data_IF_959577803943
#
_entry.id   IF_959577803943
#
_cell.length_a   1.000
_cell.length_b   1.000
_cell.length_c   1.000
_cell.angle_alpha   90.00
_cell.angle_beta   90.00
_cell.angle_gamma   90.00
#
_symmetry.space_group_name_H-M   'P 1'
#
loop_
_entity.id
_entity.type
_entity.pdbx_description
1 polymer ?
#
# COMPACT_ATOMS: atom_id res chain seq x y z
N UNK A 1 24.62 19.00 13.21
CA UNK A 1 23.81 17.51 14.03
C UNK A 1 24.42 16.63 13.58
N UNK A 2 25.10 15.70 14.53
CA UNK A 2 25.69 14.08 14.39
C UNK A 2 24.82 13.66 15.07
N UNK A 3 24.02 12.21 14.75
CA UNK A 3 23.40 11.31 15.24
C UNK A 3 23.75 10.17 14.96
N UNK A 4 24.39 9.54 15.66
CA UNK A 4 24.88 8.20 15.82
C UNK A 4 23.73 7.32 15.60
N UNK A 5 23.42 6.27 15.02
CA UNK A 5 22.52 5.06 15.44
C UNK A 5 23.50 3.83 15.60
N UNK A 6 22.63 3.58 16.55
CA UNK A 6 23.14 2.10 17.20
C UNK A 6 22.89 1.19 16.29
N UNK A 7 23.78 0.52 15.23
CA UNK A 7 23.23 -0.58 14.36
C UNK A 7 22.97 -2.29 14.72
N UNK A 8 23.63 -2.20 15.67
CA UNK A 8 23.89 -3.12 16.41
C UNK A 8 22.41 -3.82 17.11
N UNK A 9 21.92 -2.79 17.77
CA UNK A 9 20.25 -2.56 18.39
C UNK A 9 19.51 -2.24 17.15
N UNK A 10 19.79 -1.36 16.22
CA UNK A 10 18.89 -1.28 15.16
C UNK A 10 18.53 -3.11 14.49
N UNK A 11 19.52 -3.81 13.73
CA UNK A 11 19.44 -4.81 13.31
C UNK A 11 18.89 -5.90 14.32
N UNK A 12 18.81 -6.05 15.91
CA UNK A 12 18.32 -6.44 17.01
C UNK A 12 16.69 -6.36 16.60
N UNK A 13 16.34 -4.96 16.87
CA UNK A 13 15.30 -4.63 16.53
C UNK A 13 14.08 -4.91 15.32
N UNK A 14 14.76 -5.11 14.28
CA UNK A 14 14.45 -5.31 12.94
C UNK A 14 14.19 -6.56 13.10
N UNK A 15 15.44 -7.56 13.75
CA UNK A 15 15.49 -9.57 13.12
C UNK A 15 14.37 -9.72 14.47
N UNK A 16 14.23 -9.09 15.52
CA UNK A 16 12.85 -9.31 16.35
C UNK A 16 11.35 -9.36 15.62
N UNK A 17 11.38 -8.17 15.15
CA UNK A 17 10.57 -7.79 14.13
C UNK A 17 9.69 -8.79 12.92
N UNK A 18 10.65 -9.20 12.54
CA UNK A 18 10.89 -10.69 11.41
C UNK A 18 10.57 -11.37 11.64
N UNK A 19 11.20 -11.83 12.85
CA UNK A 19 10.71 -13.16 13.95
C UNK A 19 9.34 -13.22 13.78
N UNK A 20 8.49 -12.36 14.37
CA UNK A 20 6.94 -12.25 14.95
C UNK A 20 5.85 -12.47 13.37
N UNK A 21 5.43 -13.86 12.74
CA UNK A 21 4.27 -13.50 12.36
C UNK A 21 3.72 -12.46 12.13
N UNK A 22 3.19 -11.71 11.08
CA UNK A 22 2.08 -11.22 11.14
C UNK A 22 1.45 -11.08 9.24
N UNK A 23 1.39 -12.48 9.09
CA UNK A 23 0.54 -12.62 7.96
C UNK A 23 -0.86 -12.16 7.68
N UNK A 24 -1.22 -10.97 6.50
CA UNK A 24 -2.87 -10.95 6.62
C UNK A 24 -3.57 -11.73 7.27
N UNK A 25 -4.82 -12.18 8.23
CA UNK A 25 -5.77 -12.88 8.10
C UNK A 25 -6.59 -12.80 7.38
N UNK A 26 -6.81 -12.34 6.30
CA UNK A 26 -7.62 -12.61 5.19
C UNK A 26 -6.90 -13.45 3.79
N UNK A 27 -5.59 -13.75 4.14
CA UNK A 27 -5.04 -14.19 3.54
C UNK A 27 -4.88 -15.63 4.16
N UNK A 28 -4.57 -16.68 2.76
CA UNK A 28 -3.70 -17.73 3.42
C UNK A 28 -2.27 -18.00 4.43
N UNK A 29 -2.27 -19.06 5.57
CA UNK A 29 -1.39 -19.51 5.91
C UNK A 29 -1.07 -18.22 7.42
N UNK A 30 -1.73 -17.39 7.44
CA UNK A 30 -1.70 -16.73 9.09
C UNK A 30 -2.84 -17.52 9.99
N UNK A 31 -2.21 -16.96 11.01
CA UNK A 31 -2.20 -17.72 12.21
C UNK A 31 -2.49 -17.24 13.28
N UNK A 32 -1.64 -15.72 13.55
CA UNK A 32 -1.92 -14.77 14.20
C UNK A 32 -2.50 -13.44 13.46
N UNK A 33 -2.14 -13.40 12.53
CA UNK A 33 -1.96 -11.81 12.36
C UNK A 33 -1.84 -10.71 12.96
N UNK A 34 -1.58 -9.42 13.18
CA UNK A 34 -1.05 -8.27 13.42
C UNK A 34 -0.67 -8.02 15.00
N UNK A 35 -1.56 -9.41 15.61
CA UNK A 35 -2.08 -8.76 17.10
C UNK A 35 -0.64 -9.21 18.01
N UNK A 36 0.20 -9.95 17.69
CA UNK A 36 1.43 -10.15 18.43
C UNK A 36 2.69 -8.67 18.00
N UNK A 37 3.06 -8.48 16.89
CA UNK A 37 3.85 -7.55 16.67
C UNK A 37 3.11 -6.29 17.17
N UNK A 38 2.10 -6.40 17.46
CA UNK A 38 1.17 -5.19 17.72
C UNK A 38 1.64 -4.94 19.26
N UNK A 39 1.38 -6.44 20.10
CA UNK A 39 1.85 -6.03 21.35
C UNK A 39 3.15 -5.90 21.15
N UNK A 40 4.15 -6.40 20.45
CA UNK A 40 5.87 -6.65 20.69
C UNK A 40 5.61 -4.96 20.68
N UNK A 41 5.52 -3.80 19.48
CA UNK A 41 5.52 -2.84 18.95
C UNK A 41 4.65 -2.11 20.25
N UNK A 42 3.57 -1.88 21.09
CA UNK A 42 3.34 -1.35 21.99
C UNK A 42 3.97 -1.01 23.32
N UNK A 43 4.61 -2.29 23.22
CA UNK A 43 5.25 -2.65 24.91
C UNK A 43 6.36 -2.03 24.36
N UNK A 44 7.25 -1.87 23.56
CA UNK A 44 8.36 -1.00 23.01
C UNK A 44 8.19 0.57 22.93
N UNK A 45 7.05 0.90 22.79
CA UNK A 45 6.94 2.55 22.64
C UNK A 45 6.10 2.87 23.80
N UNK A 46 5.92 2.01 24.83
CA UNK A 46 5.45 2.33 26.34
C UNK A 46 7.04 2.33 27.54
N UNK A 47 7.94 1.28 26.71
CA UNK A 47 9.21 1.49 27.42
C UNK A 47 9.80 2.38 27.08
N UNK A 48 9.65 3.52 25.70
CA UNK A 48 9.96 4.49 25.97
C UNK A 48 9.60 5.59 26.23
N UNK A 49 8.28 5.50 27.29
CA UNK A 49 7.29 6.73 27.79
C UNK A 49 6.70 7.29 27.20
N UNK A 50 6.24 6.27 25.72
CA UNK A 50 5.40 7.61 25.06
C UNK A 50 3.52 7.20 25.74
N UNK A 51 3.07 8.26 25.26
CA UNK A 51 1.29 7.95 25.80
C UNK A 51 1.01 6.78 23.79
N UNK A 52 0.95 5.82 24.56
CA UNK A 52 0.24 4.80 23.47
C UNK A 52 -1.09 4.23 23.53
N UNK A 53 -1.80 3.87 22.54
CA UNK A 53 -3.00 3.47 22.68
C UNK A 53 -3.31 2.35 21.37
N UNK A 54 -3.77 1.32 22.03
CA UNK A 54 -4.61 0.32 20.53
C UNK A 54 -6.34 1.13 20.06
N UNK A 55 -6.14 1.00 18.60
CA UNK A 55 -7.52 1.25 18.23
C UNK A 55 -7.77 -0.26 17.29
N UNK A 56 -8.83 -0.49 17.95
CA UNK A 56 -9.38 -1.65 17.16
C UNK A 56 -9.96 -1.10 16.11
N UNK A 57 -8.76 -1.59 14.67
CA UNK A 57 -9.86 -1.19 13.98
C UNK A 57 -11.27 -2.40 13.59
N UNK A 58 -10.89 -3.45 13.40
CA UNK A 58 -11.48 -5.00 12.59
C UNK A 58 -11.21 -6.16 14.06
N UNK A 59 -12.37 -6.55 14.13
CA UNK A 59 -12.49 -8.30 15.23
C UNK A 59 -10.58 -8.30 15.36
N UNK A 60 -10.27 -7.71 17.06
CA UNK A 60 -9.27 -8.88 17.35
C UNK A 60 -7.51 -7.82 16.40
N UNK A 61 -8.02 -7.00 15.26
CA UNK A 61 -6.68 -6.61 15.12
C UNK A 61 -7.06 -5.12 15.60
N UNK A 62 -6.31 -4.00 15.77
CA UNK A 62 -5.69 -3.39 16.34
C UNK A 62 -4.51 -2.32 15.69
N UNK A 63 -4.65 -1.12 15.41
CA UNK A 63 -4.09 -0.70 15.62
C UNK A 63 -3.34 -0.15 16.82
N UNK A 64 -1.91 0.05 16.56
CA UNK A 64 -1.06 0.50 17.65
C UNK A 64 -0.29 2.33 17.05
N UNK A 65 -1.39 3.08 18.33
CA UNK A 65 -0.86 4.65 18.51
C UNK A 65 -0.06 5.45 19.27
N UNK A 66 1.17 5.47 18.86
CA UNK A 66 1.85 6.26 20.07
C UNK A 66 2.19 7.43 19.89
N UNK A 67 2.52 8.46 20.59
CA UNK A 67 2.48 9.96 20.57
C UNK A 67 3.76 10.16 21.61
N UNK A 68 4.77 10.91 21.57
CA UNK A 68 5.88 11.57 22.13
C UNK A 68 5.19 13.04 21.98
N UNK A 69 5.30 13.50 22.91
CA UNK A 69 5.17 14.81 23.49
C UNK A 69 6.19 15.93 22.81
N UNK A 70 5.79 16.86 22.37
CA UNK A 70 6.82 18.19 21.62
C UNK A 70 6.25 19.12 22.87
N UNK A 71 6.78 20.41 22.43
CA UNK A 71 6.85 21.35 23.27
C UNK A 71 5.90 22.57 22.87
N UNK A 72 5.49 21.80 21.35
CA UNK A 72 4.20 22.78 20.78
C UNK A 72 3.07 21.60 20.46
N UNK A 73 2.04 21.11 21.04
CA UNK A 73 1.28 20.09 20.39
C UNK A 73 0.26 20.60 19.47
N UNK A 74 0.31 22.08 18.77
CA UNK A 74 -0.34 22.37 17.38
C UNK A 74 0.84 21.58 16.26
N UNK A 75 1.97 21.67 16.45
CA UNK A 75 2.73 20.86 15.67
C UNK A 75 2.90 19.33 15.62
N UNK A 76 2.33 18.77 14.84
CA UNK A 76 2.19 16.87 14.55
C UNK A 76 2.61 16.74 13.27
N UNK A 77 3.75 15.95 13.52
CA UNK A 77 4.15 15.01 12.67
C UNK A 77 4.16 13.42 12.65
N UNK A 78 3.45 12.94 11.40
CA UNK A 78 3.05 11.67 11.98
C UNK A 78 3.83 10.69 11.29
N UNK A 79 4.57 9.48 11.74
CA UNK A 79 5.15 8.39 10.63
C UNK A 79 4.04 7.09 11.08
N UNK A 80 4.00 6.50 9.81
CA UNK A 80 3.49 5.72 9.61
C UNK A 80 3.35 4.18 8.86
N UNK A 81 3.67 3.13 9.32
CA UNK A 81 3.95 1.71 8.55
C UNK A 81 2.96 1.04 9.05
N UNK A 82 2.64 -0.48 8.15
CA UNK A 82 1.82 -0.90 8.21
C UNK A 82 2.57 -2.68 8.68
N UNK A 83 1.38 -3.28 9.96
CA UNK A 83 1.77 -4.13 11.02
C UNK A 83 1.67 -5.49 9.79
N UNK A 84 0.81 -6.02 8.78
CA UNK A 84 0.78 -6.97 7.75
C UNK A 84 1.69 -7.00 7.33
N UNK A 85 2.17 -8.54 7.02
CA UNK A 85 2.60 -9.11 5.52
C UNK A 85 1.56 -10.24 4.61
N UNK A 86 2.57 -10.40 3.17
CA UNK A 86 1.96 -11.27 2.40
C UNK A 86 2.29 -12.08 3.09
N UNK A 87 1.71 -13.39 2.50
CA UNK A 87 1.74 -15.24 2.83
C UNK A 87 3.33 -15.61 2.37
N UNK A 88 3.76 -16.34 2.88
CA UNK A 88 5.20 -16.98 2.88
C UNK A 88 5.34 -18.08 1.61
N UNK A 89 3.63 -18.52 1.00
CA UNK A 89 3.79 -19.23 0.14
C UNK A 89 4.99 -19.35 -1.27
N UNK A 90 5.65 -20.04 -1.78
CA UNK A 90 6.67 -20.28 -2.49
C UNK A 90 7.56 -19.50 -2.09
N UNK A 91 8.22 -18.82 -0.41
CA UNK A 91 9.51 -18.60 0.08
C UNK A 91 10.38 -20.23 0.20
N UNK A 92 11.79 -19.42 -0.39
CA UNK A 92 12.67 -20.37 -0.61
C UNK A 92 13.77 -20.13 0.75
N UNK A 93 13.68 -19.43 1.72
CA UNK A 93 14.06 -19.13 3.11
C UNK A 93 13.18 -18.86 3.96
N UNK A 94 13.49 -19.43 5.13
CA UNK A 94 12.76 -19.27 6.34
C UNK A 94 12.63 -17.91 6.24
N UNK A 95 11.04 -17.83 6.42
CA UNK A 95 10.44 -16.18 6.62
C UNK A 95 10.44 -15.59 7.52
N UNK A 96 10.71 -16.40 8.78
CA UNK A 96 9.92 -16.08 10.10
C UNK A 96 12.09 -16.31 10.77
N UNK A 97 12.67 -16.92 10.47
CA UNK A 97 14.06 -17.29 11.14
C UNK A 97 14.89 -16.08 10.54
N UNK A 98 15.49 -14.77 10.85
CA UNK A 98 16.04 -13.69 10.26
C UNK A 98 16.94 -14.03 9.88
N UNK A 99 17.89 -13.95 8.91
CA UNK A 99 19.20 -14.36 8.50
C UNK A 99 19.67 -13.08 8.12
N UNK A 100 21.03 -12.71 9.26
CA UNK A 100 21.76 -11.84 8.25
C UNK A 100 23.25 -11.94 7.99
N UNK A 101 22.81 -11.66 6.73
CA UNK A 101 24.06 -12.28 5.51
C UNK A 101 24.55 -11.29 4.78
N UNK A 102 25.62 -10.82 4.36
CA UNK A 102 26.66 -10.23 3.44
C UNK A 102 25.75 -8.64 3.24
N UNK A 103 25.86 -8.03 4.93
CA UNK A 103 25.34 -6.86 4.57
C UNK A 103 23.70 -6.49 4.53
N UNK A 104 22.90 -7.79 4.43
CA UNK A 104 21.27 -8.08 4.11
C UNK A 104 20.59 -8.94 5.57
N UNK A 105 19.63 -8.77 5.46
CA UNK A 105 18.42 -9.32 6.30
C UNK A 105 17.59 -9.88 5.98
N UNK A 106 17.55 -11.00 5.74
CA UNK A 106 16.34 -11.94 5.01
C UNK A 106 15.65 -11.96 5.77
N UNK A 107 14.07 -12.11 5.27
CA UNK A 107 13.02 -13.00 5.78
C UNK A 107 11.79 -11.87 5.38
N UNK A 108 10.36 -12.43 5.45
CA UNK A 108 9.21 -11.96 5.33
C UNK A 108 8.62 -10.61 5.94
N UNK A 109 8.98 -9.44 4.92
CA UNK A 109 8.38 -8.19 5.98
C UNK A 109 9.84 -7.67 6.59
N UNK A 110 10.83 -8.13 5.90
CA UNK A 110 11.89 -7.90 6.02
C UNK A 110 12.29 -6.18 5.06
N UNK A 111 11.99 -6.34 3.75
CA UNK A 111 11.74 -5.18 3.19
C UNK A 111 10.15 -4.56 3.24
N UNK A 112 9.33 -5.19 3.33
CA UNK A 112 7.72 -4.76 3.23
C UNK A 112 7.58 -5.03 4.47
N UNK A 113 6.97 -4.40 5.53
CA UNK A 113 7.78 -2.91 5.28
C UNK A 113 8.04 -3.03 7.49
N UNK A 114 8.51 -4.30 8.21
CA UNK A 114 8.93 -3.98 9.37
C UNK A 114 10.69 -3.65 8.94
N UNK A 115 11.58 -3.12 7.72
CA UNK A 115 12.73 -2.01 8.24
C UNK A 115 11.82 -0.47 8.12
N UNK A 116 11.21 0.21 8.15
CA UNK A 116 10.44 0.96 8.29
C UNK A 116 9.84 1.33 9.59
N UNK A 117 9.37 -0.04 9.76
CA UNK A 117 8.86 0.30 11.61
C UNK A 117 10.01 0.24 12.42
N UNK A 118 11.18 -0.34 12.08
CA UNK A 118 12.53 -0.36 13.05
C UNK A 118 13.00 0.86 12.64
N UNK A 119 13.50 0.70 11.74
CA UNK A 119 13.71 2.87 11.58
C UNK A 119 13.05 3.75 12.34
N UNK A 120 11.39 3.75 12.24
CA UNK A 120 11.08 4.76 12.39
C UNK A 120 11.11 4.51 14.32
N UNK A 121 10.73 3.30 15.30
CA UNK A 121 10.93 3.45 16.43
C UNK A 121 12.10 3.39 16.78
N UNK A 122 13.30 3.31 16.30
CA UNK A 122 14.41 3.69 16.69
C UNK A 122 15.12 5.09 16.41
N UNK A 123 14.58 6.12 15.56
CA UNK A 123 14.64 7.00 15.31
C UNK A 123 13.88 7.77 16.54
N UNK A 124 12.50 7.31 16.68
CA UNK A 124 11.25 8.15 18.29
C UNK A 124 12.56 7.93 18.98
N UNK A 125 13.37 6.64 19.77
CA UNK A 125 14.24 6.85 20.77
C UNK A 125 14.84 7.59 20.66
N UNK A 126 15.66 8.08 19.80
CA UNK A 126 16.83 8.67 19.67
C UNK A 126 16.68 10.45 19.77
N UNK A 127 15.29 10.37 19.17
CA UNK A 127 14.67 11.78 19.43
C UNK A 127 14.28 12.07 21.20
N UNK A 128 14.06 10.89 21.51
CA UNK A 128 13.65 11.28 22.71
C UNK A 128 14.70 11.44 24.31
N UNK A 129 15.84 10.60 23.32
CA UNK A 129 17.28 11.12 24.57
C UNK A 129 17.53 12.20 23.74
N UNK A 130 17.42 12.85 23.11
CA UNK A 130 18.24 14.09 22.72
C UNK A 130 16.80 15.21 23.53
N UNK A 131 16.22 14.76 24.21
CA UNK A 131 15.34 15.48 24.51
C UNK A 131 14.08 16.26 24.24
N UNK A 132 12.99 16.98 24.60
CA UNK A 132 12.12 17.16 24.14
C UNK A 132 11.84 18.03 22.59
N UNK A 133 11.50 17.22 21.71
CA UNK A 133 10.81 17.83 20.41
C UNK A 133 10.48 19.12 20.27
N UNK A 134 10.78 19.33 19.59
CA UNK A 134 9.65 20.81 19.58
C UNK A 134 8.52 20.63 18.90
N UNK A 135 7.76 19.26 17.70
CA UNK A 135 6.56 19.46 17.77
C UNK A 135 5.96 17.88 18.34
N UNK A 136 4.98 17.37 18.77
CA UNK A 136 4.20 16.57 18.91
C UNK A 136 4.73 15.17 17.63
N UNK A 137 5.61 14.32 17.93
CA UNK A 137 5.82 13.34 16.67
C UNK A 137 4.37 11.81 17.49
N UNK A 138 4.41 11.63 16.29
CA UNK A 138 3.25 10.65 16.41
C UNK A 138 3.80 9.04 15.44
N UNK A 139 3.53 7.80 15.82
CA UNK A 139 3.58 6.65 14.96
C UNK A 139 2.23 5.78 14.89
N UNK A 140 2.11 5.35 13.77
CA UNK A 140 0.92 4.77 13.96
C UNK A 140 1.16 3.03 12.75
N UNK A 141 1.05 2.33 13.72
CA UNK A 141 1.28 0.75 13.19
C UNK A 141 -0.10 0.66 12.85
N UNK A 142 -0.34 0.78 11.16
CA UNK A 142 -1.90 0.11 10.68
C UNK A 142 -1.75 -1.06 10.58
N UNK A 143 -3.42 -1.72 10.31
CA UNK A 143 -3.42 -3.18 10.03
C UNK A 143 -3.94 -3.13 8.64
N UNK A 144 -4.08 -4.18 7.91
CA UNK A 144 -4.67 -4.71 7.00
C UNK A 144 -4.07 -3.13 5.78
N UNK A 145 -3.28 -3.16 6.06
CA UNK A 145 -2.69 -2.57 4.05
C UNK A 145 -2.48 -3.54 3.20
N UNK A 146 -2.00 -4.63 3.67
CA UNK A 146 -1.71 -5.25 2.22
C UNK A 146 -3.54 -6.34 1.15
N UNK A 147 -4.15 -6.12 2.40
CA UNK A 147 -5.78 -6.15 1.82
C UNK A 147 -6.66 -5.11 1.09
N UNK A 148 -7.18 -4.55 2.09
CA UNK A 148 -8.15 -3.47 1.97
C UNK A 148 -8.24 -1.95 3.14
N UNK A 149 -6.87 -1.92 3.75
CA UNK A 149 -6.83 -0.76 4.20
C UNK A 149 -7.40 0.03 5.18
N UNK A 150 -7.68 -1.02 6.04
CA UNK A 150 -9.12 -0.51 7.15
C UNK A 150 -8.17 0.07 8.49
N UNK A 151 -7.11 -0.42 8.60
CA UNK A 151 -6.38 0.39 9.96
C UNK A 151 -6.68 1.97 9.68
N UNK A 152 -6.08 2.16 8.74
CA UNK A 152 -5.76 3.72 8.35
C UNK A 152 -6.98 3.99 7.96
N UNK A 153 -7.76 3.70 7.04
CA UNK A 153 -9.39 4.23 7.42
C UNK A 153 -9.61 4.50 8.53
N UNK A 154 -9.70 3.46 9.55
CA UNK A 154 -10.33 3.15 10.72
C UNK A 154 -10.09 4.80 12.06
N UNK A 155 -8.22 4.97 11.60
CA UNK A 155 -7.58 5.94 12.39
C UNK A 155 -8.18 7.12 11.64
N UNK A 156 -7.94 7.23 10.82
CA UNK A 156 -8.90 8.46 9.50
C UNK A 156 -10.11 8.93 10.30
N UNK A 157 -11.16 8.02 10.88
CA UNK A 157 -12.38 8.62 11.12
C UNK A 157 -12.46 9.26 12.44
N UNK A 158 -11.12 9.43 13.32
CA UNK A 158 -11.20 9.77 14.24
C UNK A 158 -10.55 11.25 14.07
N UNK A 159 -10.69 11.92 13.16
CA UNK A 159 -10.75 13.16 12.30
C UNK A 159 -9.06 13.76 12.92
N UNK A 160 -8.13 12.93 13.15
CA UNK A 160 -6.69 13.27 13.53
C UNK A 160 -6.35 13.99 12.32
N UNK A 161 -5.19 15.13 12.48
CA UNK A 161 -4.97 15.92 11.74
C UNK A 161 -3.08 16.18 12.21
N UNK A 162 -2.16 16.61 11.48
CA UNK A 162 -1.05 17.09 11.42
C UNK A 162 -0.50 17.62 10.27
N UNK A 163 0.62 18.57 10.24
CA UNK A 163 1.49 19.25 9.13
C UNK A 163 2.08 17.97 8.07
N UNK A 164 2.52 17.22 8.45
CA UNK A 164 3.02 16.08 7.60
C UNK A 164 2.69 14.46 8.21
N UNK A 165 2.66 13.84 7.31
CA UNK A 165 2.81 12.31 7.27
C UNK A 165 3.85 11.89 6.49
N UNK A 166 4.39 10.86 7.12
CA UNK A 166 5.32 9.97 6.63
C UNK A 166 5.38 8.40 6.50
N UNK A 167 4.96 8.16 5.53
CA UNK A 167 4.49 6.90 5.31
C UNK A 167 5.40 5.74 4.67
N UNK A 168 5.82 4.32 5.33
CA UNK A 168 6.78 3.99 5.19
C UNK A 168 7.24 2.72 4.65
N UNK A 169 7.48 2.81 3.54
CA UNK A 169 7.44 1.78 1.87
C UNK A 169 8.64 1.64 2.00
N UNK A 170 8.88 0.76 0.64
CA UNK A 170 10.43 0.54 0.18
C UNK A 170 10.79 1.30 -0.82
N UNK A 171 11.38 2.53 -0.74
CA UNK A 171 11.43 3.84 -1.67
C UNK A 171 12.64 3.82 -2.34
N UNK A 172 14.27 3.07 -1.46
CA UNK A 172 15.45 3.20 -1.60
C UNK A 172 15.83 4.36 -1.45
N UNK A 173 15.21 5.18 -0.06
CA UNK A 173 15.13 6.24 0.36
C UNK A 173 14.91 7.80 -0.09
N UNK A 174 14.53 7.62 -1.56
CA UNK A 174 14.05 8.31 -2.66
C UNK A 174 12.49 9.01 -1.66
N UNK A 175 12.18 10.60 -1.76
CA UNK A 175 10.96 10.77 -1.36
C UNK A 175 10.01 10.61 -2.54
N UNK A 176 9.04 10.31 -2.44
CA UNK A 176 8.00 9.69 -3.45
C UNK A 176 6.42 10.49 -2.67
N UNK A 177 6.12 11.34 -3.89
CA UNK A 177 5.24 12.41 -3.63
C UNK A 177 3.54 12.20 -4.06
N UNK A 178 3.99 11.27 -5.49
CA UNK A 178 2.98 10.64 -6.03
C UNK A 178 3.08 9.07 -6.25
N UNK A 179 1.95 8.14 -6.24
CA UNK A 179 1.55 7.33 -6.95
C UNK A 179 0.09 7.10 -7.09
N UNK A 180 0.20 5.66 -7.95
CA UNK A 180 -0.97 5.37 -8.79
C UNK A 180 -2.16 4.57 -8.06
N UNK A 181 -2.89 5.48 -7.96
CA UNK A 181 -4.12 4.58 -6.94
C UNK A 181 -4.83 3.21 -7.87
N UNK A 182 -5.87 2.58 -7.34
CA UNK A 182 -6.21 1.25 -8.08
C UNK A 182 -8.00 1.44 -8.10
N UNK A 183 -8.55 1.00 -9.21
CA UNK A 183 -9.33 0.13 -8.69
C UNK A 183 -10.07 -1.74 -9.80
N UNK A 184 -11.12 -2.10 -8.93
CA UNK A 184 -10.79 -3.52 -9.11
C UNK A 184 -12.67 -3.69 -9.44
N UNK A 185 -12.85 -4.47 -10.15
CA UNK A 185 -14.31 -4.88 -9.81
C UNK A 185 -14.92 -5.53 -11.57
N UNK A 186 -15.72 -6.36 -11.25
CA UNK A 186 -16.15 -7.05 -12.31
C UNK A 186 -17.25 -7.08 -13.54
N UNK A 187 -16.73 -7.76 -14.37
CA UNK A 187 -18.22 -7.49 -15.50
C UNK A 187 -18.71 -8.92 -15.78
N UNK A 188 -19.95 -9.40 -15.74
CA UNK A 188 -20.47 -10.65 -15.62
C UNK A 188 -21.29 -10.15 -16.99
N UNK A 189 -21.50 -11.13 -18.08
CA UNK A 189 -22.01 -11.68 -18.60
C UNK A 189 -23.09 -13.07 -18.41
N UNK A 190 -24.57 -12.71 -18.50
CA UNK A 190 -25.75 -13.69 -18.62
C UNK A 190 -25.74 -13.69 -19.65
N UNK A 191 -25.69 -15.63 -20.22
CA UNK A 191 -26.35 -15.85 -21.76
C UNK A 191 -27.44 -17.18 -21.53
N UNK A 192 -27.41 -18.26 -22.14
CA UNK A 192 -28.72 -19.07 -21.94
C UNK A 192 -27.79 -20.39 -22.68
N UNK A 193 -28.01 -21.53 -21.75
CA UNK A 193 -27.77 -22.33 -21.62
C UNK A 193 -28.31 -23.58 -22.88
N UNK A 194 -27.80 -24.61 -24.19
CA UNK A 194 -27.72 -25.17 -24.60
C UNK A 194 -27.17 -26.30 -24.95
N UNK A 195 -27.17 -27.24 -25.50
CA UNK A 195 -26.75 -28.26 -26.57
C UNK A 195 -25.28 -28.14 -27.36
N UNK A 196 -24.52 -28.17 -27.17
CA UNK A 196 -23.26 -27.67 -28.41
C UNK A 196 -23.80 -28.06 -29.57
N UNK A 197 -24.37 -29.05 -30.44
CA UNK A 197 -24.72 -29.32 -31.32
C UNK A 197 -25.92 -28.56 -31.38
N UNK A 198 -26.97 -27.88 -30.53
CA UNK A 198 -27.67 -26.71 -31.12
C UNK A 198 -27.40 -25.49 -30.64
N UNK A 199 -26.33 -24.87 -31.38
CA UNK A 199 -25.88 -23.20 -30.32
C UNK A 199 -27.01 -22.28 -30.59
N UNK A 200 -27.90 -22.54 -31.93
CA UNK A 200 -28.74 -21.53 -31.97
C UNK A 200 -29.60 -21.28 -30.89
N UNK A 201 -29.94 -22.42 -30.18
CA UNK A 201 -31.22 -22.67 -29.29
C UNK A 201 -30.44 -21.56 -27.89
N UNK A 202 -29.33 -21.19 -27.73
CA UNK A 202 -28.44 -21.05 -26.74
C UNK A 202 -27.84 -19.28 -26.86
N UNK A 203 -27.45 -18.51 -26.18
CA UNK A 203 -26.72 -17.08 -25.96
C UNK A 203 -25.54 -17.98 -25.28
N UNK A 204 -24.41 -17.89 -25.97
CA UNK A 204 -22.99 -18.03 -25.65
C UNK A 204 -22.23 -16.53 -24.81
N UNK A 205 -22.42 -16.56 -23.65
CA UNK A 205 -21.66 -15.53 -22.57
C UNK A 205 -19.95 -15.60 -22.90
N UNK A 206 -19.65 -16.59 -23.32
CA UNK A 206 -17.82 -16.44 -23.70
C UNK A 206 -18.01 -15.58 -24.45
N UNK A 207 -18.64 -16.41 -26.05
CA UNK A 207 -18.83 -15.17 -26.73
C UNK A 207 -19.22 -14.27 -27.02
N UNK A 208 -20.15 -13.68 -26.27
CA UNK A 208 -20.18 -11.78 -25.48
C UNK A 208 -19.60 -11.39 -24.68
N UNK A 209 -18.90 -12.28 -23.71
CA UNK A 209 -17.82 -11.28 -23.24
C UNK A 209 -16.35 -11.25 -24.02
N UNK A 210 -16.28 -11.63 -24.72
CA UNK A 210 -14.88 -11.64 -26.55
C UNK A 210 -15.10 -10.97 -26.86
N UNK A 211 -16.52 -10.20 -27.29
CA UNK A 211 -16.62 -8.89 -28.22
C UNK A 211 -16.38 -8.13 -27.12
N UNK A 212 -17.30 -8.01 -25.71
CA UNK A 212 -16.73 -6.69 -24.92
C UNK A 212 -15.34 -6.47 -24.71
N UNK A 213 -14.39 -7.48 -24.18
CA UNK A 213 -12.72 -7.54 -23.96
C UNK A 213 -12.37 -7.04 -25.05
N UNK A 214 -12.63 -6.99 -26.35
CA UNK A 214 -12.26 -6.36 -27.97
C UNK A 214 -12.34 -5.19 -27.41
N UNK A 215 -14.11 -4.82 -27.48
CA UNK A 215 -14.44 -3.35 -27.35
C UNK A 215 -13.51 -2.56 -26.31
N UNK A 216 -13.37 -3.34 -25.26
CA UNK A 216 -12.40 -2.28 -24.07
C UNK A 216 -11.34 -1.87 -24.33
N UNK A 217 -10.91 -3.13 -24.93
CA UNK A 217 -9.13 -2.27 -25.72
C UNK A 217 -8.93 -1.68 -26.52
N UNK A 218 -10.25 -1.71 -27.95
CA UNK A 218 -9.97 -0.67 -28.73
C UNK A 218 -10.19 0.47 -28.65
N UNK A 219 -11.26 0.54 -27.50
CA UNK A 219 -11.55 1.88 -27.08
C UNK A 219 -11.01 2.74 -25.55
N UNK A 220 -10.75 1.77 -25.02
CA UNK A 220 -9.72 2.23 -23.61
C UNK A 220 -8.42 2.58 -23.76
N UNK A 221 -7.84 1.81 -24.42
CA UNK A 221 -6.42 1.89 -24.97
C UNK A 221 -5.99 3.34 -25.40
N UNK A 222 -6.25 3.43 -26.19
CA UNK A 222 -6.37 4.86 -26.94
C UNK A 222 -6.53 6.18 -25.85
N UNK A 223 -7.74 5.69 -25.12
CA UNK A 223 -8.14 7.18 -24.13
C UNK A 223 -6.69 6.83 -23.08
N UNK A 224 -6.00 5.95 -22.48
CA UNK A 224 -5.18 5.78 -21.33
C UNK A 224 -3.92 5.84 -21.72
N UNK A 225 -3.58 6.25 -23.48
CA UNK A 225 -2.09 6.44 -24.05
C UNK A 225 -1.76 8.19 -24.10
N UNK A 226 -3.34 8.69 -23.95
CA UNK A 226 -3.38 10.20 -23.63
C UNK A 226 -3.21 11.28 -22.45
N UNK A 227 -3.46 10.03 -21.65
CA UNK A 227 -3.10 10.58 -20.18
C UNK A 227 -1.61 10.39 -19.79
N UNK A 228 -1.16 11.12 -19.06
CA UNK A 228 0.45 11.06 -18.44
C UNK A 228 0.21 12.31 -17.37
N UNK A 229 1.30 11.27 -16.15
CA UNK A 229 0.90 12.28 -15.29
C UNK A 229 2.68 12.32 -14.60
N UNK A 230 3.45 13.73 -14.87
CA UNK A 230 5.02 13.78 -14.49
C UNK A 230 5.86 12.66 -13.93
N UNK A 231 5.30 12.26 -12.92
CA UNK A 231 6.34 11.31 -11.92
C UNK A 231 5.23 9.97 -12.06
N UNK A 232 4.42 9.88 -12.50
CA UNK A 232 4.01 7.68 -12.22
C UNK A 232 3.31 7.72 -13.79
N UNK A 233 3.48 8.38 -14.55
CA UNK A 233 3.45 8.39 -16.00
C UNK A 233 2.16 7.59 -16.52
N UNK A 234 1.63 6.46 -17.22
CA UNK A 234 0.52 6.69 -17.72
C UNK A 234 -0.48 6.30 -17.18
N UNK A 235 -2.18 6.26 -16.62
CA UNK A 235 -2.63 4.90 -16.29
C UNK A 235 -2.57 3.83 -16.99
N UNK A 236 -3.27 2.74 -16.17
CA UNK A 236 -3.08 1.06 -17.06
C UNK A 236 -4.49 0.52 -17.06
N UNK A 237 -4.76 -0.46 -17.78
CA UNK A 237 -5.91 -1.23 -17.64
C UNK A 237 -5.34 -2.78 -17.91
N UNK A 238 -5.91 -3.96 -16.99
CA UNK A 238 -5.80 -4.88 -17.25
C UNK A 238 -7.12 -5.86 -16.78
N UNK A 239 -7.13 -6.78 -17.84
CA UNK A 239 -7.93 -7.68 -17.50
C UNK A 239 -7.62 -8.76 -16.69
N UNK A 240 -7.51 -8.89 -15.81
CA UNK A 240 -6.68 -10.23 -14.65
C UNK A 240 -7.32 -11.68 -14.98
N UNK A 241 -8.49 -11.39 -14.95
CA UNK A 241 -9.11 -12.71 -14.65
C UNK A 241 -10.25 -12.73 -15.95
N UNK A 242 -10.39 -14.43 -16.26
CA UNK A 242 -12.25 -14.18 -17.35
C UNK A 242 -12.12 -15.84 -16.87
N UNK A 243 -13.30 -16.44 -16.58
CA UNK A 243 -14.14 -17.54 -16.15
C UNK A 243 -15.69 -17.45 -16.55
N UNK A 244 -15.54 -18.98 -16.99
CA UNK A 244 -16.59 -19.16 -18.37
C UNK A 244 -16.99 -20.06 -18.66
N UNK A 245 -18.07 -20.91 -18.97
CA UNK A 245 -18.43 -22.19 -19.47
C UNK A 245 -17.99 -23.15 -18.22
N UNK A 246 -19.22 -24.70 -18.54
CA UNK A 246 -18.57 -25.44 -17.53
C UNK A 246 -18.32 -26.96 -17.96
N UNK A 247 -18.56 -27.15 -19.11
CA UNK A 247 -18.49 -28.46 -20.05
C UNK A 247 -18.61 -28.32 -21.59
N UNK A 248 -17.97 -28.62 -22.20
CA UNK A 248 -17.19 -28.71 -23.60
C UNK A 248 -18.31 -28.55 -24.85
N UNK A 249 -19.44 -29.17 -24.00
CA UNK A 249 -20.77 -29.63 -24.75
C UNK A 249 -21.94 -28.96 -24.46
N UNK A 250 -21.48 -27.81 -24.12
CA UNK A 250 -22.99 -27.16 -23.77
C UNK A 250 -22.14 -25.59 -23.93
N UNK A 251 -23.41 -24.87 -24.43
CA UNK A 251 -23.31 -23.46 -24.87
C UNK A 251 -23.17 -22.69 -23.11
N UNK A 252 -22.20 -21.93 -23.25
CA UNK A 252 -22.02 -21.36 -22.02
C UNK A 252 -22.82 -20.37 -21.47
N UNK A 253 -23.59 -20.55 -20.33
CA UNK A 253 -24.51 -19.34 -19.87
C UNK A 253 -24.18 -18.30 -18.87
N UNK A 254 -22.98 -18.37 -18.83
CA UNK A 254 -22.28 -17.59 -17.34
C UNK A 254 -20.58 -17.18 -17.71
N UNK A 255 -20.60 -15.87 -18.02
CA UNK A 255 -18.81 -15.55 -18.19
C UNK A 255 -18.79 -13.92 -17.32
N UNK A 256 -17.19 -14.62 -16.43
CA UNK A 256 -16.86 -13.21 -15.57
C UNK A 256 -15.62 -12.98 -16.34
N UNK A 257 -15.36 -11.64 -16.40
CA UNK A 257 -14.13 -10.53 -16.06
C UNK A 257 -13.74 -10.22 -14.42
N UNK A 258 -12.21 -9.92 -14.74
CA UNK A 258 -12.08 -9.30 -12.83
C UNK A 258 -10.93 -8.29 -14.07
N UNK A 259 -10.67 -6.49 -13.81
CA UNK A 259 -10.07 -5.94 -14.23
C UNK A 259 -9.60 -4.94 -12.89
N UNK A 260 -8.58 -4.66 -13.34
CA UNK A 260 -7.68 -3.83 -12.36
C UNK A 260 -6.99 -2.19 -13.09
N UNK A 261 -7.78 -1.31 -12.93
CA UNK A 261 -7.55 0.18 -13.83
C UNK A 261 -6.68 0.82 -12.50
N UNK A 262 -5.11 1.21 -12.80
CA UNK A 262 -4.45 1.92 -12.21
C UNK A 262 -4.85 3.30 -12.56
N UNK A 263 -5.46 3.98 -11.82
CA UNK A 263 -5.41 5.22 -11.90
C UNK A 263 -4.14 6.48 -11.51
N UNK A 264 -4.37 7.37 -12.04
CA UNK A 264 -3.05 8.46 -12.17
C UNK A 264 -3.32 10.11 -11.42
N UNK A 265 -2.79 10.79 -10.68
CA UNK A 265 -3.59 11.62 -9.86
C UNK A 265 -3.85 12.89 -10.48
N UNK A 266 -5.06 13.06 -10.37
CA UNK A 266 -6.22 13.80 -11.25
C UNK A 266 -7.33 13.13 -11.72
N UNK A 267 -7.27 11.60 -11.54
CA UNK A 267 -8.40 11.10 -11.94
C UNK A 267 -9.19 10.80 -11.10
N UNK A 268 -10.41 10.10 -11.25
CA UNK A 268 -11.51 10.26 -10.57
C UNK A 268 -12.13 8.21 -10.30
N UNK A 269 -12.04 7.39 -9.62
CA UNK A 269 -12.51 6.52 -9.54
C UNK A 269 -14.01 6.11 -10.20
N UNK A 270 -14.80 7.26 -9.57
CA UNK A 270 -16.28 6.81 -9.90
C UNK A 270 -16.22 7.11 -11.70
N UNK A 271 -15.89 8.29 -12.17
CA UNK A 271 -15.68 8.97 -13.24
C UNK A 271 -15.17 7.44 -14.32
N UNK A 272 -14.36 6.80 -13.92
CA UNK A 272 -13.50 5.87 -14.41
C UNK A 272 -14.94 4.33 -14.77
N UNK A 273 -15.64 4.22 -14.04
CA UNK A 273 -16.74 3.28 -13.68
C UNK A 273 -17.79 3.72 -14.67
N UNK A 274 -18.11 4.98 -14.60
CA UNK A 274 -19.32 5.27 -15.49
C UNK A 274 -18.73 5.32 -16.84
N UNK A 275 -17.62 5.75 -17.43
CA UNK A 275 -17.04 5.33 -18.62
C UNK A 275 -17.16 4.09 -19.66
N UNK A 276 -16.87 2.84 -18.31
CA UNK A 276 -17.35 1.68 -18.45
C UNK A 276 -18.86 1.32 -18.78
N UNK A 277 -19.50 1.86 -17.80
CA UNK A 277 -20.97 1.46 -17.72
C UNK A 277 -21.71 1.90 -18.78
N UNK A 278 -21.06 3.48 -19.61
CA UNK A 278 -21.70 3.76 -20.56
C UNK A 278 -21.21 2.86 -22.17
N UNK A 279 -19.86 2.49 -22.45
CA UNK A 279 -19.65 1.45 -23.22
C UNK A 279 -20.14 0.03 -23.36
N UNK A 280 -20.33 -0.36 -22.15
CA UNK A 280 -21.60 -1.62 -21.95
C UNK A 280 -23.04 -1.32 -22.13
N UNK A 281 -23.36 0.18 -21.56
CA UNK A 281 -25.05 0.33 -22.41
C UNK A 281 -25.10 0.31 -23.80
N UNK A 282 -23.89 1.11 -24.70
CA UNK A 282 -23.70 1.38 -25.65
C UNK A 282 -23.88 -0.10 -26.35
N UNK A 283 -22.92 -1.29 -26.12
CA UNK A 283 -23.04 -2.12 -26.77
C UNK A 283 -23.90 -3.33 -26.25
N UNK A 284 -24.93 -3.15 -25.43
CA UNK A 284 -26.45 -4.02 -25.07
C UNK A 284 -27.33 -3.13 -25.62
N UNK A 285 -27.17 -1.68 -26.75
CA UNK A 285 -28.65 -1.13 -27.46
C UNK A 285 -27.50 -2.41 -29.13
N UNK A 286 -26.62 -2.37 -28.92
CA UNK A 286 -26.57 -2.59 -30.78
C UNK A 286 -26.19 -4.03 -31.04
N UNK A 287 -26.68 -4.96 -29.57
CA UNK A 287 -27.14 -6.49 -29.61
C UNK A 287 -28.24 -6.75 -28.52
N UNK A 288 -29.14 -6.46 -28.76
CA UNK A 288 -30.64 -6.67 -27.60
C UNK A 288 -30.29 -8.61 -27.21
N UNK A 289 -29.86 -9.35 -27.19
CA UNK A 289 -29.61 -10.66 -26.91
C UNK A 289 -28.12 -10.38 -25.54
N UNK A 290 -27.50 -9.38 -25.48
CA UNK A 290 -26.37 -9.42 -24.71
C UNK A 290 -26.84 -8.82 -23.27
N UNK A 291 -26.92 -9.41 -22.54
CA UNK A 291 -27.35 -9.56 -20.35
C UNK A 291 -26.15 -9.53 -19.88
N UNK A 292 -25.63 -7.95 -19.27
CA UNK A 292 -24.30 -7.51 -18.97
C UNK A 292 -24.44 -6.37 -17.80
N UNK A 293 -24.31 -7.12 -16.59
CA UNK A 293 -24.22 -5.91 -15.77
C UNK A 293 -22.25 -6.04 -15.15
N UNK A 294 -22.26 -4.94 -14.87
CA UNK A 294 -20.82 -4.35 -13.86
C UNK A 294 -21.40 -4.41 -12.28
N UNK A 295 -20.86 -4.77 -11.82
CA UNK A 295 -20.62 -4.79 -10.20
C UNK A 295 -20.29 -4.21 -9.73
N UNK A 296 -20.52 -3.63 -8.79
CA UNK A 296 -19.95 -2.30 -7.61
C UNK A 296 -18.17 -2.91 -7.66
N UNK A 297 -17.37 -1.95 -7.42
CA UNK A 297 -16.19 -2.30 -7.41
C UNK A 297 -15.79 -3.13 -5.75
N UNK A 298 -14.89 -4.16 -6.10
CA UNK A 298 -14.54 -5.37 -4.67
C UNK A 298 -13.39 -3.90 -3.87
N UNK A 299 -12.62 -3.27 -4.95
CA UNK A 299 -11.57 -2.35 -4.41
C UNK A 299 -11.36 -1.16 -4.66
N UNK A 300 -11.46 0.12 -3.98
CA UNK A 300 -11.03 1.81 -4.72
C UNK A 300 -9.72 2.04 -3.81
N UNK A 301 -8.69 2.22 -4.10
CA UNK A 301 -7.32 3.02 -3.62
C UNK A 301 -7.46 4.47 -4.61
N UNK A 302 -7.06 5.32 -3.99
CA UNK A 302 -6.90 6.52 -4.39
C UNK A 302 -5.46 6.70 -4.85
N UNK A 303 -5.06 7.21 -5.53
CA UNK A 303 -3.81 8.09 -6.03
C UNK A 303 -3.36 9.01 -5.05
N UNK A 304 -2.18 9.27 -4.92
CA UNK A 304 -1.14 9.98 -4.18
C UNK A 304 -1.11 11.31 -4.64
N UNK A 305 -0.92 12.45 -4.89
CA UNK A 305 -0.08 13.41 -5.29
C UNK A 305 0.25 14.52 -3.81
N UNK A 306 1.06 14.80 -3.53
CA UNK A 306 1.48 16.06 -2.57
C UNK A 306 2.32 17.00 -3.41
N UNK A 307 2.19 18.17 -3.38
CA UNK A 307 3.04 19.15 -3.87
C UNK A 307 4.33 19.72 -3.60
N UNK A 308 5.51 19.81 -4.32
CA UNK A 308 7.12 19.24 -3.74
C UNK A 308 6.81 20.68 -2.48
N UNK A 309 6.15 21.84 -2.86
CA UNK A 309 6.38 22.52 -1.83
C UNK A 309 5.89 22.52 -0.33
N UNK A 310 5.20 21.35 -0.27
CA UNK A 310 4.98 20.75 0.94
C UNK A 310 6.07 20.73 2.05
N UNK A 311 5.83 21.28 3.30
CA UNK A 311 6.79 21.24 5.05
C UNK A 311 7.34 19.73 4.93
N UNK A 312 6.70 18.79 5.22
CA UNK A 312 6.67 17.83 4.63
C UNK A 312 8.29 17.01 3.91
N UNK A 313 7.94 17.22 2.49
CA UNK A 313 8.75 16.91 1.32
C UNK A 313 10.18 17.99 1.95
N UNK A 314 10.09 19.09 1.65
CA UNK A 314 11.02 20.25 2.15
C UNK A 314 12.17 19.43 3.19
N UNK A 315 11.61 18.67 4.53
CA UNK A 315 11.72 18.41 5.32
C UNK A 315 12.45 16.90 5.69
N UNK A 316 12.35 16.05 4.28
CA UNK A 316 13.06 14.57 4.20
C UNK A 316 13.76 15.23 3.52
N UNK A 317 13.53 16.18 2.20
CA UNK A 317 14.59 16.69 1.34
C UNK A 317 16.12 17.01 1.98
N UNK A 318 15.89 17.73 3.19
CA UNK A 318 17.07 18.16 4.12
C UNK A 318 17.25 17.00 4.36
N UNK A 319 16.48 15.94 5.54
CA UNK A 319 17.49 15.16 6.15
C UNK A 319 18.13 14.34 5.32
N UNK A 320 18.07 13.65 4.06
CA UNK A 320 18.33 12.83 2.97
C UNK A 320 19.70 13.35 2.58
N UNK A 321 19.58 14.72 2.05
CA UNK A 321 20.47 15.67 1.75
C UNK A 321 21.69 15.65 2.97
N UNK A 322 21.52 15.92 4.11
CA UNK A 322 22.25 15.05 4.85
C UNK A 322 22.98 14.30 5.28
N UNK A 323 22.51 13.15 5.01
CA UNK A 323 22.73 11.88 4.92
C UNK A 323 23.23 11.18 3.97
N UNK A 324 23.01 11.66 2.75
CA UNK A 324 23.63 10.92 1.39
C UNK A 324 23.73 11.98 0.59
N UNK A 325 23.89 13.39 0.30
CA UNK A 325 24.08 14.39 0.21
C UNK A 325 23.47 14.98 -1.26
N UNK A 326 22.71 14.16 -1.08
CA UNK A 326 21.31 14.68 -2.13
C UNK A 326 20.03 13.92 -2.17
N UNK A 327 18.97 14.50 -2.57
CA UNK A 327 17.63 14.12 -2.12
C UNK A 327 16.64 14.17 -3.71
N UNK A 328 16.53 12.90 -3.88
CA UNK A 328 15.60 12.68 -5.10
C UNK A 328 14.45 13.11 -4.60
N UNK A 329 13.17 13.39 -5.64
CA UNK A 329 11.54 13.27 -5.78
C UNK A 329 11.85 12.13 -6.80
N UNK A 330 10.45 11.58 -6.52
CA UNK A 330 10.19 10.42 -7.67
C UNK A 330 8.47 10.33 -7.69
N UNK A 331 7.54 9.55 -8.41
CA UNK A 331 6.73 9.31 -8.09
C UNK A 331 6.48 7.32 -8.23
N UNK A 332 5.78 6.41 -8.08
CA UNK A 332 5.81 5.02 -8.26
C UNK A 332 4.40 4.57 -8.94
N UNK A 333 4.29 3.57 -9.12
CA UNK A 333 3.21 2.50 -9.74
C UNK A 333 2.38 2.05 -8.62
N UNK A 334 3.05 1.44 -7.32
CA UNK A 334 2.08 1.01 -6.35
C UNK A 334 1.26 1.98 -5.61
N UNK A 335 0.52 1.41 -5.15
CA UNK A 335 -0.53 2.66 -3.97
C UNK A 335 0.15 1.94 -2.74
N UNK A 336 -0.12 2.79 -1.39
CA UNK A 336 -0.14 2.87 -0.21
C UNK A 336 -1.08 3.59 0.48
N UNK A 337 -0.81 3.31 2.16
CA UNK A 337 -1.70 3.96 3.18
C UNK A 337 -1.65 5.37 2.87
N UNK A 338 -0.41 6.16 2.23
CA UNK A 338 0.24 7.46 1.92
C UNK A 338 -1.30 8.29 1.19
N UNK A 339 -2.05 7.51 0.73
CA UNK A 339 -3.28 7.99 -0.58
C UNK A 339 -4.59 8.34 0.50
N UNK A 340 -4.76 7.70 1.57
CA UNK A 340 -5.92 8.03 2.69
C UNK A 340 -5.34 8.85 3.40
N UNK A 341 -4.01 9.11 4.20
CA UNK A 341 -3.92 10.31 4.63
C UNK A 341 -3.72 11.40 4.07
N UNK A 342 -3.46 11.47 2.54
CA UNK A 342 -3.29 12.70 1.79
C UNK A 342 -4.95 13.20 1.48
N UNK A 343 -5.82 12.30 1.39
CA UNK A 343 -7.07 12.71 1.14
C UNK A 343 -8.02 12.62 2.56
N UNK A 344 -7.28 12.78 3.43
CA UNK A 344 -8.09 13.41 4.64
C UNK A 344 -6.87 14.84 5.25
N UNK A 345 -6.40 15.34 4.27
CA UNK A 345 -6.03 16.60 4.47
C UNK A 345 -4.84 16.64 4.93
N UNK A 346 -3.70 15.74 5.11
CA UNK A 346 -3.01 15.55 5.60
C UNK A 346 -1.52 15.62 4.44
N UNK A 347 -0.48 16.54 4.30
CA UNK A 347 0.27 16.12 3.54
C UNK A 347 1.33 14.97 3.61
N UNK A 348 1.08 14.63 2.83
CA UNK A 348 1.78 12.64 3.29
C UNK A 348 2.77 12.51 1.93
N UNK A 349 4.03 11.89 2.42
CA UNK A 349 4.89 11.61 1.23
C UNK A 349 5.26 10.05 1.78
N UNK A 350 5.77 9.08 0.57
CA UNK A 350 6.33 7.92 0.90
C UNK A 350 7.65 7.75 0.96
N UNK A 351 8.27 7.40 2.04
CA UNK A 351 10.16 6.66 2.38
C UNK A 351 9.90 5.72 3.13
N UNK A 352 11.08 5.14 2.50
CA UNK A 352 11.45 3.79 3.70
C UNK A 352 12.49 3.28 2.89
N UNK A 353 13.45 2.35 4.16
CA UNK A 353 15.09 1.51 3.45
C UNK A 353 14.11 0.38 2.46
N UNK A 354 14.58 0.02 1.64
CA UNK A 354 14.94 -1.21 0.60
C UNK A 354 13.87 -0.90 -0.91
N UNK A 355 14.06 -1.86 -1.46
CA UNK A 355 13.28 -1.70 -2.46
C UNK A 355 12.01 -2.76 -2.87
N UNK A 356 11.30 -1.88 -3.44
CA UNK A 356 9.95 -2.34 -3.91
C UNK A 356 9.89 -3.69 -4.82
N UNK A 357 11.40 -4.31 -5.90
CA UNK A 357 11.61 -5.20 -6.38
C UNK A 357 11.80 -6.80 -5.27
N UNK A 358 12.22 -6.42 -4.09
CA UNK A 358 11.99 -6.73 -2.79
C UNK A 358 10.67 -7.58 -2.27
N UNK A 359 10.18 -6.66 -2.14
CA UNK A 359 8.42 -7.04 -1.91
C UNK A 359 8.40 -8.38 -2.06
N UNK A 360 7.32 -8.81 -1.74
CA UNK A 360 6.66 -10.05 -2.26
C UNK A 360 7.53 -11.41 -2.73
N UNK A 361 8.77 -10.81 -2.60
CA UNK A 361 9.66 -12.06 -3.33
C UNK A 361 9.91 -13.33 -2.48
N UNK A 362 10.48 -14.28 -3.10
CA UNK A 362 10.51 -15.53 -2.47
C UNK A 362 11.94 -15.58 -1.63
N UNK A 363 12.86 -14.68 -1.98
CA UNK A 363 13.94 -14.60 -1.28
C UNK A 363 14.08 -12.87 -0.46
N UNK A 364 12.91 -12.04 0.17
CA UNK A 364 13.24 -10.93 0.43
C UNK A 364 13.79 -10.61 1.33
N UNK A 365 14.33 -9.87 1.50
CA UNK A 365 15.69 -9.09 2.38
C UNK A 365 15.81 -7.27 1.94
N UNK A 366 16.28 -6.79 3.30
CA UNK A 366 16.80 -5.48 2.94
C UNK A 366 17.92 -5.19 3.21
N UNK A 367 18.87 -4.20 2.74
CA UNK A 367 19.89 -3.38 2.85
C UNK A 367 20.11 -3.20 4.24
N UNK A 368 20.83 -3.76 5.03
CA UNK A 368 21.12 -2.93 6.57
C UNK A 368 21.46 -1.62 6.54
N UNK A 369 22.42 -1.30 5.62
CA UNK A 369 23.01 0.06 5.68
C UNK A 369 21.92 1.13 5.10
N UNK A 370 20.76 0.61 4.45
CA UNK A 370 19.90 1.66 3.57
C UNK A 370 18.75 1.87 5.20
N UNK A 371 18.51 0.77 6.45
CA UNK A 371 18.26 1.04 7.53
C UNK A 371 18.94 1.36 8.12
N UNK A 372 19.92 1.78 8.44
CA UNK A 372 20.92 2.52 9.30
C UNK A 372 20.53 3.92 9.07
N UNK A 373 20.77 4.47 7.66
CA UNK A 373 20.53 5.40 6.70
C UNK A 373 18.88 6.35 7.06
N UNK A 374 17.68 5.47 7.11
CA UNK A 374 16.54 5.61 6.99
C UNK A 374 16.16 6.32 9.03
N UNK A 375 16.63 5.12 9.61
CA UNK A 375 16.92 5.54 10.74
C UNK A 375 17.04 7.20 11.45
N UNK A 376 18.44 7.43 10.33
CA UNK A 376 19.01 8.46 10.99
C UNK A 376 18.24 9.72 9.63
N UNK A 377 17.81 9.61 8.77
CA UNK A 377 16.65 10.52 8.36
C UNK A 377 15.90 10.77 9.28
N UNK A 378 14.87 9.60 9.23
CA UNK A 378 13.72 9.65 10.04
C UNK A 378 13.78 10.63 11.60
N UNK A 379 15.01 10.47 12.36
CA UNK A 379 15.87 11.16 13.89
C UNK A 379 15.82 12.37 13.25
N UNK A 380 16.23 13.00 12.30
CA UNK A 380 16.58 14.02 11.53
C UNK A 380 15.41 14.52 11.41
N UNK A 381 14.35 14.22 10.66
CA UNK A 381 13.00 14.72 10.41
C UNK A 381 12.38 15.39 11.85
N UNK A 382 12.43 14.56 12.32
CA UNK A 382 12.01 14.14 14.21
C UNK A 382 12.43 15.43 15.04
N UNK A 383 13.70 15.38 14.95
CA UNK A 383 14.56 16.85 15.53
C UNK A 383 14.41 17.90 14.82
N UNK A 384 14.41 18.38 13.35
CA UNK A 384 14.25 19.24 13.03
C UNK A 384 12.87 20.20 12.60
N UNK A 385 11.56 19.01 12.46
CA UNK A 385 10.23 19.61 12.35
C UNK A 385 9.80 20.47 13.87
#
# INVERSE_FOLDING_TARGET
MQIGVDRDQLVQLLSDLVSIESINPSMKGSNNGEAIIGDYIFEYLKSLGLEVERQVALPGRSNIFGRLAGADPRRRLLFEAHLDTMPVEGMEIDPFTPKVEEGRLYGRGACDVKASIAAMLLALKIAREQGRPKADLYFLGSVDEEYTFKGILHFLKGRFWAQGAVVGEPTELDVVIAHKGMVRWRIEVTGKAAHSSKPKEGINAVTKMARIICRIEDRMQPILARKTHPLVGSPTLSIGKIQGGIQINIVPDRCIIELDRRLIPGEDANSVLDSFEELLNEMTGEDPELQVAMEAPFLVDYPLETEETEEVVGLAKGAISAVLGQAKVKGVPYGTDGSKTARAGIPTIVLGPGSIDQAHTANEYVEIEQVVKATEIFARMMLTF
#
